data_IF_990231010213
#
_entry.id   IF_990231010213
#
_cell.length_a   1.000
_cell.length_b   1.000
_cell.length_c   1.000
_cell.angle_alpha   90.00
_cell.angle_beta   90.00
_cell.angle_gamma   90.00
#
_symmetry.space_group_name_H-M   'P 1'
#
loop_
_entity.id
_entity.type
_entity.pdbx_description
1 polymer ?
#
# COMPACT_ATOMS: atom_id res chain seq x y z
N UNK A 1 -5.64 18.94 3.48
CA UNK A 1 -4.82 18.25 3.48
C UNK A 1 -4.91 17.30 2.55
N UNK A 2 -3.52 16.14 1.92
CA UNK A 2 -3.72 15.27 1.16
C UNK A 2 -4.09 13.81 1.80
N UNK A 3 -4.94 13.02 1.37
CA UNK A 3 -5.15 11.89 2.02
C UNK A 3 -4.49 10.62 0.96
N UNK A 4 -4.42 9.60 1.39
CA UNK A 4 -3.73 8.39 0.42
C UNK A 4 -4.18 7.39 1.05
N UNK A 5 -5.05 6.58 0.05
CA UNK A 5 -5.21 5.70 0.27
C UNK A 5 -4.64 4.04 -0.32
N UNK A 6 -4.89 3.01 -0.53
CA UNK A 6 -4.76 1.25 -1.24
C UNK A 6 -5.53 0.64 -1.05
N UNK A 7 -5.30 -0.30 -1.54
CA UNK A 7 -6.25 -1.47 -2.20
C UNK A 7 -5.42 -2.55 -2.60
N UNK A 8 -5.00 -3.66 -2.05
CA UNK A 8 -4.37 -4.63 -2.27
C UNK A 8 -4.74 -6.04 -2.71
N UNK A 9 -5.24 -6.24 -4.07
CA UNK A 9 -5.66 -7.69 -5.31
C UNK A 9 -4.86 -8.84 -5.00
N UNK A 10 -4.96 -9.61 -4.58
CA UNK A 10 -4.04 -10.52 -5.17
C UNK A 10 -4.91 -11.62 -6.25
N UNK A 11 -3.92 -11.01 -7.32
CA UNK A 11 -4.26 -11.52 -8.92
C UNK A 11 -4.08 -12.82 -9.50
N UNK A 12 -3.79 -13.71 -8.58
CA UNK A 12 -3.48 -15.51 -8.36
C UNK A 12 -4.31 -15.58 -7.91
N UNK A 13 -5.20 -15.61 -6.96
CA UNK A 13 -5.91 -16.10 -6.35
C UNK A 13 -7.79 -15.20 -6.89
N UNK A 14 -7.48 -14.10 -7.75
CA UNK A 14 -8.37 -13.52 -7.85
C UNK A 14 -9.36 -12.95 -6.79
N UNK A 15 -8.62 -12.37 -5.99
CA UNK A 15 -9.67 -11.58 -4.65
C UNK A 15 -8.57 -10.57 -3.64
N UNK A 16 -9.12 -9.96 -3.11
CA UNK A 16 -8.27 -9.04 -2.02
C UNK A 16 -7.42 -9.74 -1.17
N UNK A 17 -6.59 -9.17 -0.83
CA UNK A 17 -5.25 -9.58 -0.07
C UNK A 17 -5.65 -9.34 1.52
N UNK A 18 -6.04 -9.82 2.31
CA UNK A 18 -6.46 -9.36 3.59
C UNK A 18 -5.12 -9.84 4.20
N UNK A 19 -5.09 -8.99 5.72
CA UNK A 19 -4.01 -8.90 6.52
C UNK A 19 -2.57 -8.61 5.79
N UNK A 20 -1.94 -7.69 4.52
CA UNK A 20 -0.98 -7.29 4.89
C UNK A 20 -0.78 -5.97 5.14
N UNK A 21 0.15 -6.39 6.14
CA UNK A 21 0.76 -4.48 6.46
C UNK A 21 1.17 -3.86 5.56
N UNK A 22 1.01 -2.50 5.74
CA UNK A 22 1.48 -1.08 4.58
C UNK A 22 1.70 -0.01 5.41
N UNK A 23 2.65 0.39 5.74
CA UNK A 23 3.44 1.66 6.05
C UNK A 23 3.45 2.72 5.03
N UNK A 24 3.07 3.57 5.59
CA UNK A 24 3.80 5.69 4.81
C UNK A 24 4.29 5.83 5.10
N UNK A 25 5.76 6.15 4.46
CA UNK A 25 6.67 6.51 4.75
C UNK A 25 7.17 7.69 4.25
N UNK A 26 8.51 8.66 4.34
CA UNK A 26 8.83 9.73 4.18
C UNK A 26 10.00 10.16 4.52
N UNK A 27 11.44 9.70 3.38
CA UNK A 27 12.44 10.01 4.16
C UNK A 27 13.35 9.48 5.44
N UNK A 28 12.80 8.21 5.05
CA UNK A 28 13.17 7.05 6.14
C UNK A 28 12.56 6.92 7.34
N UNK A 29 11.09 8.05 7.23
CA UNK A 29 10.22 7.83 8.48
C UNK A 29 9.23 7.56 8.22
N UNK A 30 8.68 6.83 9.48
CA UNK A 30 7.19 6.13 8.68
C UNK A 30 6.30 6.73 9.70
N UNK A 31 5.46 7.44 8.98
CA UNK A 31 4.16 8.60 9.18
C UNK A 31 3.02 7.56 9.62
N UNK A 32 2.83 6.69 9.38
CA UNK A 32 1.24 5.97 9.79
C UNK A 32 1.58 4.05 9.05
N UNK A 33 1.05 3.68 10.09
CA UNK A 33 0.81 2.00 9.71
C UNK A 33 -0.77 1.74 9.41
N UNK A 34 -0.92 0.66 8.73
CA UNK A 34 -1.78 -0.15 8.76
C UNK A 34 -2.18 -1.53 8.18
N UNK A 35 -3.01 -2.09 8.41
CA UNK A 35 -3.35 -3.41 7.84
C UNK A 35 -4.15 -3.62 6.94
N UNK A 36 -4.87 -4.38 5.82
CA UNK A 36 -5.58 -4.30 5.11
C UNK A 36 -6.51 -5.71 5.52
N UNK A 37 -8.01 -4.71 5.49
CA UNK A 37 -8.97 -5.57 6.08
C UNK A 37 -9.58 -6.88 4.60
N UNK A 38 -10.78 -7.04 4.99
CA UNK A 38 -11.34 -8.51 4.34
C UNK A 38 -11.47 -7.51 2.72
N UNK A 39 -11.14 -6.30 2.22
CA UNK A 39 -11.73 -5.64 1.41
C UNK A 39 -10.52 -5.33 0.51
N UNK A 40 -8.97 -6.19 1.32
CA UNK A 40 -7.85 -5.79 0.82
C UNK A 40 -7.70 -4.20 1.19
N UNK A 41 -8.14 -3.58 2.13
CA UNK A 41 -8.07 -1.80 2.04
C UNK A 41 -7.70 -1.55 3.85
N UNK A 42 -6.67 -0.51 4.07
CA UNK A 42 -6.33 -0.21 5.16
C UNK A 42 -7.68 0.67 5.42
N UNK A 43 -8.01 0.45 6.36
CA UNK A 43 -9.13 1.07 6.87
C UNK A 43 -9.59 2.30 6.80
N UNK A 44 -8.11 3.07 8.14
CA UNK A 44 -7.88 4.24 8.03
C UNK A 44 -7.42 4.80 6.78
N UNK A 45 -7.76 5.81 5.96
CA UNK A 45 -7.03 6.24 5.33
C UNK A 45 -5.49 7.08 5.49
N UNK A 46 -4.40 7.33 5.12
CA UNK A 46 -3.17 8.09 5.06
C UNK A 46 -3.77 9.85 4.97
N UNK A 47 -3.29 10.37 6.19
CA UNK A 47 -3.35 11.75 6.26
C UNK A 47 -4.42 12.61 6.54
N UNK A 48 -5.16 11.64 7.43
CA UNK A 48 -6.21 12.16 8.47
C UNK A 48 -5.10 12.45 9.58
N UNK A 49 -4.80 11.84 10.21
CA UNK A 49 -3.87 12.49 11.51
C UNK A 49 -2.61 12.80 11.52
N UNK A 50 -1.43 12.58 10.13
CA UNK A 50 -0.56 12.99 10.19
C UNK A 50 -0.66 14.01 8.70
N UNK A 51 -0.67 15.24 9.29
CA UNK A 51 -0.72 16.05 7.26
C UNK A 51 0.25 15.70 6.26
N UNK A 52 0.27 15.50 5.44
CA UNK A 52 0.56 15.04 4.29
C UNK A 52 0.58 16.28 3.11
N UNK A 53 1.82 17.17 3.47
CA UNK A 53 1.58 17.90 2.04
C UNK A 53 2.27 17.53 0.74
N UNK A 54 2.91 18.37 0.17
CA UNK A 54 3.66 18.08 -1.34
C UNK A 54 5.27 17.26 -0.72
N UNK A 55 5.13 16.24 -1.86
CA UNK A 55 6.61 15.63 -2.36
C UNK A 55 6.15 14.48 -2.20
N UNK A 56 7.61 13.62 -1.66
CA UNK A 56 7.80 12.26 -2.41
C UNK A 56 7.79 11.35 -1.16
N UNK A 57 6.85 10.35 -1.11
CA UNK A 57 6.17 9.52 -0.57
C UNK A 57 6.82 8.35 -0.68
N UNK A 58 6.25 7.11 0.09
CA UNK A 58 6.43 5.63 -0.70
C UNK A 58 5.14 4.89 0.57
N UNK A 59 5.11 3.68 -0.17
CA UNK A 59 4.34 2.94 0.43
C UNK A 59 5.00 1.73 0.60
N UNK A 60 5.00 0.93 1.73
CA UNK A 60 5.55 -0.15 1.76
C UNK A 60 5.17 -1.43 2.13
N UNK A 61 4.71 -2.57 1.16
CA UNK A 61 3.87 -3.45 1.61
C UNK A 61 4.92 -4.25 2.06
N UNK A 62 4.62 -4.72 3.43
CA UNK A 62 4.81 -6.30 3.92
C UNK A 62 4.18 -7.74 3.27
N UNK A 63 4.64 -7.92 2.21
CA UNK A 63 4.15 -8.94 1.14
C UNK A 63 4.34 -10.36 1.56
N UNK A 64 5.96 -10.60 2.23
CA UNK A 64 6.69 -11.81 2.52
C UNK A 64 5.75 -12.74 3.55
N UNK A 65 5.09 -11.82 4.49
CA UNK A 65 4.10 -12.51 5.77
C UNK A 65 2.87 -13.19 5.02
N UNK A 66 2.34 -12.52 3.94
CA UNK A 66 0.90 -12.93 3.52
C UNK A 66 1.39 -13.77 2.32
N UNK A 67 2.82 -14.03 1.81
CA UNK A 67 2.73 -15.27 1.15
C UNK A 67 3.17 -16.65 1.94
N UNK A 68 4.13 -16.91 3.15
CA UNK A 68 4.65 -17.36 3.67
C UNK A 68 3.57 -18.11 4.93
N UNK A 69 2.74 -17.34 4.69
CA UNK A 69 1.89 -17.55 5.89
C UNK A 69 0.95 -19.26 5.00
N UNK A 70 0.83 -19.17 3.67
CA UNK A 70 0.05 -20.42 2.99
C UNK A 70 1.37 -20.92 2.33
N UNK A 71 2.46 -21.12 3.01
CA UNK A 71 3.80 -21.69 2.21
C UNK A 71 3.82 -21.06 0.95
N UNK A 72 3.23 -19.98 0.37
CA UNK A 72 3.43 -19.77 -1.65
C UNK A 72 5.22 -19.77 -1.25
N UNK A 73 5.52 -19.91 -2.77
CA UNK A 73 6.84 -19.57 -3.23
C UNK A 73 6.58 -17.83 -3.54
N UNK A 74 7.61 -16.98 -3.30
CA UNK A 74 7.10 -15.62 -3.83
C UNK A 74 8.78 -15.43 -4.02
N UNK A 75 8.63 -14.30 -4.89
CA UNK A 75 10.32 -13.82 -4.97
C UNK A 75 10.57 -12.40 -4.42
N UNK A 76 9.13 -11.35 -4.05
CA UNK A 76 9.52 -10.19 -3.34
C UNK A 76 9.63 -9.87 -2.29
N UNK A 77 10.47 -9.68 -0.87
CA UNK A 77 10.05 -9.81 0.40
C UNK A 77 9.27 -8.84 0.30
N UNK A 78 9.14 -7.48 0.22
CA UNK A 78 8.41 -6.41 0.17
C UNK A 78 8.19 -5.26 -1.23
N UNK A 79 7.23 -4.86 -0.99
CA UNK A 79 6.73 -3.54 -2.38
C UNK A 79 7.00 -2.79 -1.55
N UNK A 80 8.27 -1.67 -2.52
CA UNK A 80 7.97 -0.44 -2.47
C UNK A 80 7.06 0.57 -3.51
N UNK A 81 6.45 1.41 -3.35
CA UNK A 81 5.79 2.15 -4.37
C UNK A 81 6.12 3.44 -3.73
N UNK A 82 6.87 4.32 -4.43
CA UNK A 82 7.18 5.78 -4.71
C UNK A 82 6.19 6.47 -5.25
N UNK A 83 5.82 7.64 -4.80
CA UNK A 83 4.82 9.02 -5.41
C UNK A 83 4.64 9.77 -4.75
N UNK A 84 4.27 10.71 -5.86
CA UNK A 84 4.32 12.08 -5.23
C UNK A 84 3.07 12.72 -4.96
N UNK A 85 3.28 13.60 -4.30
CA UNK A 85 1.70 14.39 -4.05
C UNK A 85 2.06 15.66 -4.60
N UNK A 86 1.62 16.08 -5.30
CA UNK A 86 1.80 17.46 -5.99
C UNK A 86 0.95 18.74 -5.76
N UNK A 87 -0.01 18.20 -4.77
CA UNK A 87 -1.38 19.23 -4.05
C UNK A 87 -2.06 18.73 -3.02
N UNK A 88 -2.37 20.10 -2.59
CA UNK A 88 -2.72 20.31 -1.83
C UNK A 88 -4.34 19.82 -1.22
N UNK A 89 -5.00 18.94 -0.91
CA UNK A 89 -6.17 18.92 -0.57
C UNK A 89 -6.54 17.87 -1.83
N UNK A 90 -5.92 17.03 -2.19
CA UNK A 90 -6.22 16.05 -3.06
C UNK A 90 -6.08 14.67 -2.55
N UNK A 91 -7.26 13.75 -3.38
CA UNK A 91 -6.77 12.40 -2.63
C UNK A 91 -6.21 11.68 -3.60
N UNK A 92 -5.04 10.80 -3.17
CA UNK A 92 -4.27 9.46 -4.00
C UNK A 92 -4.61 8.51 -3.15
N UNK A 93 -5.10 7.70 -4.70
CA UNK A 93 -5.05 6.01 -4.24
C UNK A 93 -3.90 5.65 -5.22
N UNK A 94 -3.79 4.07 -4.40
CA UNK A 94 -2.58 3.83 -4.71
C UNK A 94 -2.99 2.33 -4.74
N UNK A 95 -3.07 1.59 -5.80
CA UNK A 95 -3.89 0.54 -5.53
C UNK A 95 -2.42 -0.72 -5.66
N UNK A 96 -2.04 -1.73 -5.41
CA UNK A 96 -1.19 -2.52 -5.50
C UNK A 96 -1.93 -3.94 -6.08
N UNK A 97 -1.57 -4.66 -7.56
CA UNK A 97 -1.75 -5.95 -8.10
C UNK A 97 -1.00 -6.54 -7.79
N UNK A 98 -0.99 -7.93 -6.91
CA UNK A 98 -0.03 -8.32 -6.58
C UNK A 98 -0.08 -10.08 -6.74
N UNK A 99 1.10 -10.96 -7.26
CA UNK A 99 1.35 -12.00 -7.19
C UNK A 99 2.45 -12.73 -6.53
N UNK A 100 2.42 -13.74 -6.66
CA UNK A 100 3.75 -14.10 -5.96
C UNK A 100 5.15 -13.93 -6.83
N UNK A 101 5.09 -13.47 -7.74
CA UNK A 101 6.30 -13.11 -8.59
C UNK A 101 6.62 -11.92 -9.56
N UNK A 102 5.03 -10.96 -9.11
CA UNK A 102 5.31 -9.80 -9.93
C UNK A 102 3.95 -9.14 -9.34
N UNK A 103 4.01 -7.87 -9.38
CA UNK A 103 2.82 -6.88 -8.87
C UNK A 103 3.29 -5.86 -10.13
N UNK A 104 2.01 -4.91 -9.92
CA UNK A 104 1.91 -3.62 -10.67
C UNK A 104 1.24 -2.57 -9.58
N UNK A 105 0.83 -1.22 -9.72
CA UNK A 105 0.52 -0.55 -9.22
C UNK A 105 0.20 0.97 -10.49
N UNK A 106 -0.41 1.72 -10.01
CA UNK A 106 -1.25 2.43 -10.66
C UNK A 106 -1.54 3.93 -10.01
N UNK A 107 -2.33 5.06 -10.43
CA UNK A 107 -2.73 6.09 -9.59
C UNK A 107 -4.22 5.49 -10.09
N UNK A 108 -4.82 5.29 -8.80
CA UNK A 108 -6.50 5.04 -8.86
C UNK A 108 -7.27 6.23 -9.26
N UNK A 109 -8.64 6.42 -9.51
CA UNK A 109 -9.28 7.50 -9.01
C UNK A 109 -10.21 7.96 -8.42
#
# INVERSE_FOLDING_TARGET
MSTVSTHVLDTALGRPAVGIRVELERDGTVLESGVTDADGRVRDQYGKSVPLGPGIYLLRFFVDEYFTKDGLLHFYPEVIVSFRIEAMGQHYHVPLLLSPFGYSTYRGS
#
